data_IF_160677186497
#
_entry.id   IF_160677186497
#
_cell.length_a   1.000
_cell.length_b   1.000
_cell.length_c   1.000
_cell.angle_alpha   90.00
_cell.angle_beta   90.00
_cell.angle_gamma   90.00
#
_symmetry.space_group_name_H-M   'P 1'
#
loop_
_entity.id
_entity.type
_entity.pdbx_description
1 polymer ?
#
# COMPACT_ATOMS: atom_id res chain seq x y z
N UNK A 1 -11.86 15.77 -12.15
CA UNK A 1 -10.92 15.75 -12.88
C UNK A 1 -10.21 14.68 -13.52
N UNK A 2 -9.30 14.56 -12.02
CA UNK A 2 -7.78 13.40 -12.70
C UNK A 2 -8.68 11.78 -12.83
N UNK A 3 -10.15 11.35 -12.11
CA UNK A 3 -10.92 10.12 -12.59
C UNK A 3 -10.94 10.18 -14.22
N UNK A 4 -11.38 11.46 -14.78
CA UNK A 4 -11.73 11.25 -16.59
C UNK A 4 -10.93 11.69 -17.33
N UNK A 5 -10.05 12.00 -16.73
CA UNK A 5 -8.84 12.81 -17.57
C UNK A 5 -7.31 11.56 -17.42
N UNK A 6 -7.79 10.13 -17.01
CA UNK A 6 -6.25 9.29 -16.62
C UNK A 6 -5.10 9.87 -15.85
N UNK A 7 -5.00 11.17 -15.08
CA UNK A 7 -4.43 12.04 -14.37
C UNK A 7 -3.73 11.51 -13.34
N UNK A 8 -2.89 11.50 -12.08
CA UNK A 8 -2.10 11.67 -11.20
C UNK A 8 -2.43 13.04 -10.62
N UNK A 9 -2.02 12.51 -8.71
CA UNK A 9 -2.34 14.33 -7.97
C UNK A 9 -1.18 13.45 -6.83
N UNK A 10 -0.51 14.91 -7.38
CA UNK A 10 0.64 15.07 -6.39
C UNK A 10 0.71 16.34 -5.72
N UNK A 11 0.78 15.65 -4.14
CA UNK A 11 0.16 16.83 -3.08
C UNK A 11 1.67 16.62 -2.06
N UNK A 12 2.04 18.45 -2.08
CA UNK A 12 3.01 18.45 -1.51
C UNK A 12 2.55 19.62 -0.48
N UNK A 13 2.04 19.48 0.56
CA UNK A 13 1.30 20.17 2.14
C UNK A 13 2.88 21.13 2.45
N UNK A 14 2.60 22.42 2.48
CA UNK A 14 3.01 23.82 3.06
C UNK A 14 4.39 23.21 1.74
N UNK A 15 4.18 23.51 0.60
CA UNK A 15 5.59 23.20 -0.07
C UNK A 15 6.67 24.36 0.14
N UNK A 16 7.74 23.19 0.89
CA UNK A 16 8.71 24.16 0.71
C UNK A 16 10.45 23.70 -0.36
N UNK A 17 10.91 24.08 -0.83
CA UNK A 17 12.12 24.49 -1.96
C UNK A 17 12.83 23.35 -1.17
N UNK A 18 13.53 23.88 -0.12
CA UNK A 18 14.43 23.00 0.30
C UNK A 18 14.43 21.43 1.14
N UNK A 19 13.21 21.11 1.32
CA UNK A 19 12.65 19.97 1.69
C UNK A 19 12.24 19.11 0.23
N UNK A 20 10.96 19.90 -0.37
CA UNK A 20 10.26 18.77 -1.63
C UNK A 20 11.09 19.12 -2.99
N UNK A 21 11.84 19.57 -3.35
CA UNK A 21 12.51 19.97 -4.36
C UNK A 21 12.61 18.76 -5.25
N UNK A 22 13.39 18.00 -4.36
CA UNK A 22 13.36 16.44 -4.83
C UNK A 22 12.49 15.96 -4.98
N UNK A 23 11.86 15.39 -4.04
CA UNK A 23 10.44 14.40 -4.65
C UNK A 23 9.59 15.54 -5.53
N UNK A 24 9.49 16.47 -5.93
CA UNK A 24 8.67 17.48 -6.55
C UNK A 24 9.18 17.07 -8.19
N UNK A 25 10.60 17.10 -8.30
CA UNK A 25 11.49 16.82 -9.46
C UNK A 25 11.35 15.12 -9.77
N UNK A 26 11.37 14.43 -8.93
CA UNK A 26 11.23 13.13 -9.42
C UNK A 26 9.62 12.53 -9.85
N UNK A 27 8.61 13.41 -8.91
CA UNK A 27 7.42 13.05 -9.56
C UNK A 27 7.11 13.98 -11.34
N UNK A 28 7.65 14.92 -11.26
CA UNK A 28 7.58 15.27 -12.53
C UNK A 28 8.66 14.84 -13.97
N UNK A 29 9.81 14.06 -13.64
CA UNK A 29 10.14 12.87 -14.55
C UNK A 29 9.58 12.00 -14.81
N UNK A 30 9.14 11.45 -13.46
CA UNK A 30 8.23 9.63 -13.62
C UNK A 30 7.22 10.25 -14.83
N UNK A 31 6.41 11.33 -14.50
CA UNK A 31 5.20 11.31 -14.92
C UNK A 31 5.59 11.72 -16.72
N UNK A 32 6.70 12.83 -16.99
CA UNK A 32 7.64 12.85 -18.56
C UNK A 32 7.85 11.22 -19.11
N UNK A 33 8.91 11.03 -17.95
CA UNK A 33 9.89 10.03 -18.89
C UNK A 33 8.82 8.28 -18.86
N UNK A 34 7.82 7.78 -17.77
CA UNK A 34 7.35 6.64 -18.15
C UNK A 34 6.22 6.51 -19.54
N UNK A 35 6.70 5.19 -19.46
CA UNK A 35 5.83 4.62 -21.25
C UNK A 35 4.18 5.14 -20.96
N UNK A 36 3.99 5.96 -21.68
CA UNK A 36 2.41 6.15 -21.64
C UNK A 36 2.30 6.06 -23.30
N UNK A 37 0.33 5.44 -23.19
CA UNK A 37 -0.52 5.30 -23.90
C UNK A 37 -1.57 6.38 -24.35
N UNK A 38 -1.99 7.02 -25.18
CA UNK A 38 -3.22 8.02 -25.02
C UNK A 38 -4.48 7.76 -26.02
N UNK A 39 -5.71 8.14 -26.06
CA UNK A 39 -6.52 7.78 -26.55
C UNK A 39 -6.73 6.36 -26.36
N UNK A 40 -6.62 5.36 -25.41
CA UNK A 40 -6.69 4.17 -25.30
C UNK A 40 -8.60 3.95 -24.64
N UNK A 41 -8.58 2.77 -25.25
CA UNK A 41 -9.95 1.70 -24.72
C UNK A 41 -9.64 0.48 -23.88
N UNK A 42 -9.76 0.28 -22.84
CA UNK A 42 -9.57 -1.25 -22.12
C UNK A 42 -11.18 -1.89 -22.00
N UNK A 43 -11.24 -2.75 -23.16
CA UNK A 43 -12.36 -4.13 -22.96
C UNK A 43 -11.83 -5.12 -22.03
N UNK A 44 -13.02 -5.10 -20.80
CA UNK A 44 -12.89 -6.52 -20.31
C UNK A 44 -14.34 -7.16 -20.63
N UNK A 45 -13.61 -8.36 -20.70
CA UNK A 45 -14.86 -9.54 -20.81
C UNK A 45 -14.64 -11.08 -20.14
N UNK A 46 -15.36 -11.22 -20.19
CA UNK A 46 -15.72 -12.83 -19.06
C UNK A 46 -16.44 -14.09 -19.88
N UNK A 47 -15.98 -15.35 -19.63
CA UNK A 47 -16.61 -16.24 -19.97
C UNK A 47 -17.93 -16.30 -19.31
N UNK A 48 -18.74 -17.41 -20.12
CA UNK A 48 -20.37 -16.53 -20.16
C UNK A 48 -20.69 -17.78 -18.37
N UNK A 49 -21.39 -16.97 -17.38
CA UNK A 49 -21.90 -17.61 -15.88
C UNK A 49 -20.96 -16.30 -15.20
N UNK A 50 -20.12 -15.42 -15.59
CA UNK A 50 -19.41 -14.44 -15.10
C UNK A 50 -20.10 -12.97 -16.07
N UNK A 51 -20.05 -12.31 -14.75
CA UNK A 51 -20.78 -11.05 -14.70
C UNK A 51 -19.83 -10.02 -14.04
N UNK A 52 -19.44 -8.89 -15.14
CA UNK A 52 -18.38 -8.03 -14.62
C UNK A 52 -19.57 -6.78 -13.70
N UNK A 53 -19.18 -6.59 -12.39
CA UNK A 53 -19.94 -5.99 -11.41
C UNK A 53 -19.54 -4.15 -11.09
N UNK A 54 -18.31 -4.46 -11.08
CA UNK A 54 -17.69 -2.89 -11.07
C UNK A 54 -16.05 -2.71 -11.11
N UNK A 55 -15.81 -1.94 -11.46
CA UNK A 55 -14.60 -1.65 -11.84
C UNK A 55 -14.00 -0.55 -10.96
N UNK A 56 -12.67 -0.33 -10.88
CA UNK A 56 -11.60 0.80 -9.53
C UNK A 56 -10.31 0.90 -10.87
N UNK A 57 -10.46 2.28 -10.81
CA UNK A 57 -9.38 3.30 -11.16
C UNK A 57 -9.93 4.46 -11.92
N UNK A 58 -8.69 5.25 -12.63
CA UNK A 58 -9.65 6.24 -13.26
C UNK A 58 -9.99 6.08 -14.86
N UNK A 59 -10.93 6.23 -14.93
CA UNK A 59 -11.92 5.96 -16.46
C UNK A 59 -12.92 6.73 -16.59
N UNK A 60 -13.16 6.18 -18.32
CA UNK A 60 -14.90 6.89 -18.02
C UNK A 60 -15.48 5.59 -18.74
N UNK A 61 -16.46 5.26 -18.09
CA UNK A 61 -17.19 4.56 -18.30
C UNK A 61 -17.94 4.55 -19.67
N UNK A 62 -17.71 4.07 -20.90
CA UNK A 62 -18.79 4.17 -22.06
C UNK A 62 -19.85 2.95 -21.91
N UNK A 63 -19.49 1.51 -21.80
CA UNK A 63 -20.66 0.06 -21.53
C UNK A 63 -19.60 -0.25 -20.32
N UNK A 64 -20.77 -1.43 -19.66
CA UNK A 64 -19.72 -2.02 -18.67
C UNK A 64 -18.97 -2.79 -18.79
N UNK A 65 -18.61 -3.04 -20.24
CA UNK A 65 -17.09 -3.60 -20.20
C UNK A 65 -15.91 -2.89 -21.06
N UNK A 66 -16.69 -1.32 -21.58
CA UNK A 66 -15.84 -0.62 -21.68
C UNK A 66 -15.60 0.61 -21.32
N UNK A 67 -14.13 1.04 -21.23
CA UNK A 67 -13.85 1.87 -20.44
C UNK A 67 -12.72 2.95 -21.24
N UNK A 68 -12.88 3.90 -21.22
CA UNK A 68 -12.00 4.98 -22.18
C UNK A 68 -11.54 5.74 -21.02
N UNK A 69 -9.76 5.79 -21.46
CA UNK A 69 -8.77 6.02 -21.23
C UNK A 69 -8.06 7.09 -21.76
N UNK A 70 -8.09 8.40 -21.39
CA UNK A 70 -7.57 9.88 -21.87
C UNK A 70 -6.13 9.18 -22.17
N UNK A 71 -5.43 8.79 -20.93
CA UNK A 71 -4.19 8.54 -21.02
C UNK A 71 -4.35 6.97 -20.62
N UNK A 72 -3.29 6.16 -20.26
CA UNK A 72 -2.90 5.27 -19.55
C UNK A 72 -1.50 4.83 -19.62
N UNK A 73 -0.86 4.93 -18.64
CA UNK A 73 1.18 4.35 -18.37
C UNK A 73 1.62 3.48 -17.57
N UNK A 74 2.25 2.95 -17.37
CA UNK A 74 2.88 1.95 -16.90
C UNK A 74 2.44 1.81 -15.11
N UNK A 75 2.14 3.00 -14.63
CA UNK A 75 1.82 3.17 -12.65
C UNK A 75 0.21 3.13 -13.02
N UNK A 76 -0.35 2.65 -13.99
CA UNK A 76 -2.43 2.98 -13.78
C UNK A 76 -2.43 0.93 -13.20
N UNK A 77 -3.38 1.26 -12.69
CA UNK A 77 -3.71 -0.10 -12.25
C UNK A 77 -5.55 -0.48 -12.47
N UNK A 78 -5.68 -0.94 -12.83
CA UNK A 78 -7.53 -1.37 -12.79
C UNK A 78 -8.27 -2.61 -11.96
N UNK A 79 -8.96 -2.72 -11.56
CA UNK A 79 -9.48 -3.73 -10.50
C UNK A 79 -10.78 -3.90 -10.79
N UNK A 80 -11.21 -5.28 -10.96
CA UNK A 80 -12.51 -5.51 -11.67
C UNK A 80 -13.24 -6.27 -10.85
N UNK A 81 -14.39 -6.15 -10.12
CA UNK A 81 -15.05 -6.88 -9.80
C UNK A 81 -15.71 -7.90 -10.62
N UNK A 82 -16.03 -9.00 -10.22
CA UNK A 82 -16.72 -10.45 -11.44
C UNK A 82 -17.30 -11.04 -10.07
N UNK A 83 -18.96 -10.99 -10.19
CA UNK A 83 -19.60 -11.91 -9.82
C UNK A 83 -19.64 -13.48 -10.37
N UNK A 84 -20.03 -14.41 -10.00
CA UNK A 84 -20.32 -15.74 -10.62
C UNK A 84 -21.87 -15.84 -10.37
N UNK A 85 -22.30 -16.21 -11.64
CA UNK A 85 -23.82 -16.35 -11.76
C UNK A 85 -24.66 -17.52 -12.02
N UNK A 86 -23.34 -18.55 -13.05
CA UNK A 86 -24.00 -20.16 -13.00
C UNK A 86 -22.87 -20.97 -13.66
N UNK A 87 -21.49 -21.57 -13.22
CA UNK A 87 -20.48 -22.16 -14.12
C UNK A 87 -20.79 -23.33 -13.21
N UNK A 88 -22.16 -23.93 -13.21
CA UNK A 88 -22.13 -25.22 -13.21
C UNK A 88 -21.95 -26.18 -13.81
N UNK A 89 -21.88 -25.70 -15.10
CA UNK A 89 -22.07 -26.57 -16.30
C UNK A 89 -19.95 -26.56 -16.97
N UNK A 90 -19.30 -25.94 -16.44
CA UNK A 90 -18.03 -25.20 -17.26
C UNK A 90 -16.73 -25.90 -15.86
N UNK A 91 -15.56 -26.00 -16.65
CA UNK A 91 -14.32 -26.28 -15.86
C UNK A 91 -13.58 -25.73 -15.94
N UNK A 92 -13.64 -24.79 -16.26
CA UNK A 92 -12.69 -23.28 -16.48
C UNK A 92 -13.51 -21.67 -16.77
N UNK A 93 -13.17 -20.80 -15.90
CA UNK A 93 -13.71 -19.58 -16.24
C UNK A 93 -12.48 -18.98 -16.98
N UNK A 94 -12.84 -17.89 -17.63
CA UNK A 94 -11.49 -17.08 -18.66
C UNK A 94 -12.27 -15.74 -18.51
N UNK A 95 -11.47 -15.21 -18.06
CA UNK A 95 -11.29 -13.35 -17.95
C UNK A 95 -9.99 -12.75 -19.52
N UNK A 96 -10.34 -11.91 -20.15
CA UNK A 96 -9.64 -11.54 -20.97
C UNK A 96 -10.04 -9.55 -20.86
N UNK A 97 -8.49 -9.36 -20.46
CA UNK A 97 -8.47 -7.69 -21.15
C UNK A 97 -8.08 -7.37 -22.15
N UNK A 98 -8.66 -6.48 -23.06
CA UNK A 98 -8.05 -6.41 -24.09
C UNK A 98 -7.69 -4.60 -24.16
N UNK A 99 -5.99 -3.85 -24.30
CA UNK A 99 -6.27 -2.56 -24.27
C UNK A 99 -5.90 -2.00 -25.35
N UNK A 100 -6.63 -1.06 -26.44
CA UNK A 100 -5.92 -0.52 -27.36
C UNK A 100 -5.37 1.31 -27.06
N UNK A 101 -4.62 1.37 -27.64
CA UNK A 101 -3.68 2.27 -26.90
C UNK A 101 -2.89 3.31 -28.40
N UNK A 102 -2.33 4.58 -28.58
CA UNK A 102 -1.61 5.11 -28.80
C UNK A 102 -0.53 5.22 -28.60
N UNK A 103 0.74 4.89 -28.94
CA UNK A 103 2.03 5.45 -28.26
C UNK A 103 2.33 6.41 -28.49
N UNK A 104 3.60 7.22 -27.73
CA UNK A 104 3.94 8.50 -27.89
C UNK A 104 4.91 8.59 -29.36
N UNK A 105 5.28 7.42 -30.31
CA UNK A 105 5.40 7.23 -31.75
C UNK A 105 4.38 7.72 -32.76
N UNK A 106 2.92 7.72 -32.20
CA UNK A 106 2.01 7.55 -33.17
C UNK A 106 1.41 6.24 -33.80
N UNK A 107 1.88 5.31 -32.97
CA UNK A 107 1.78 3.99 -33.30
C UNK A 107 0.44 3.56 -32.57
N UNK A 108 -0.24 2.89 -33.37
CA UNK A 108 -1.64 1.90 -32.70
C UNK A 108 -1.35 0.62 -32.57
N UNK A 109 -1.45 0.41 -30.84
CA UNK A 109 -1.08 -1.07 -30.44
C UNK A 109 -2.11 -1.37 -29.90
N UNK A 110 -2.57 -2.65 -29.98
CA UNK A 110 -3.59 -3.56 -29.07
C UNK A 110 -2.52 -4.57 -27.97
N UNK A 111 -2.72 -4.78 -27.01
CA UNK A 111 -2.69 -5.72 -26.09
C UNK A 111 -3.42 -6.80 -25.54
N UNK A 112 -3.62 -7.73 -25.61
CA UNK A 112 -4.66 -8.74 -24.58
C UNK A 112 -3.94 -9.26 -23.89
N UNK A 113 -4.73 -9.66 -22.91
CA UNK A 113 -4.17 -10.59 -21.76
C UNK A 113 -5.24 -11.27 -21.52
N UNK A 114 -5.35 -12.79 -21.42
CA UNK A 114 -6.10 -13.82 -21.31
C UNK A 114 -5.53 -14.76 -19.93
N UNK A 115 -6.09 -14.39 -19.22
CA UNK A 115 -6.45 -16.01 -18.18
C UNK A 115 -7.69 -16.97 -17.66
N UNK A 116 -6.85 -18.04 -17.47
CA UNK A 116 -8.31 -19.44 -17.46
C UNK A 116 -7.67 -19.57 -16.20
N UNK A 117 -9.00 -20.04 -15.73
CA UNK A 117 -8.83 -19.94 -13.65
C UNK A 117 -9.84 -21.21 -14.02
N UNK A 118 -9.30 -22.59 -13.33
CA UNK A 118 -10.05 -23.37 -12.55
C UNK A 118 -11.03 -23.41 -11.91
N UNK A 119 -12.24 -23.96 -12.14
CA UNK A 119 -13.32 -23.69 -11.30
C UNK A 119 -13.29 -24.68 -10.50
N UNK A 120 -13.48 -24.51 -8.98
CA UNK A 120 -13.64 -24.99 -7.52
C UNK A 120 -14.85 -25.56 -7.27
N UNK A 121 -15.50 -26.60 -6.75
CA UNK A 121 -16.94 -26.56 -6.28
C UNK A 121 -16.79 -26.64 -4.44
N UNK A 122 -15.59 -26.40 -4.02
CA UNK A 122 -15.53 -26.72 -2.68
C UNK A 122 -14.82 -25.69 -2.16
N UNK A 123 -14.76 -24.97 -1.27
CA UNK A 123 -14.35 -23.55 -0.40
C UNK A 123 -12.41 -24.00 -0.39
N UNK A 124 -12.60 -25.29 0.38
CA UNK A 124 -10.82 -25.30 0.54
C UNK A 124 -9.80 -25.43 -0.36
N UNK A 125 -9.75 -25.75 -1.81
CA UNK A 125 -8.80 -25.04 -2.86
C UNK A 125 -9.15 -23.50 -3.45
N UNK A 126 -10.20 -23.06 -3.07
CA UNK A 126 -10.21 -21.63 -3.01
C UNK A 126 -9.55 -20.62 -1.85
N UNK A 127 -9.86 -21.11 -0.58
CA UNK A 127 -8.94 -20.62 0.63
C UNK A 127 -7.62 -20.14 0.09
N UNK A 128 -7.00 -21.96 0.00
CA UNK A 128 -5.65 -21.96 -0.99
C UNK A 128 -5.17 -21.10 -1.77
N UNK A 129 -5.97 -20.67 -2.87
CA UNK A 129 -5.27 -19.92 -3.96
C UNK A 129 -5.40 -18.23 -4.17
N UNK A 130 -6.27 -17.78 -2.64
CA UNK A 130 -6.53 -16.57 -3.01
C UNK A 130 -5.36 -15.89 -2.60
N UNK A 131 -5.23 -14.44 -3.33
CA UNK A 131 -4.04 -14.03 -3.78
C UNK A 131 -4.29 -12.99 -2.28
N UNK A 132 -3.85 -12.80 -1.08
CA UNK A 132 -4.23 -11.74 -0.42
C UNK A 132 -3.79 -10.33 -0.41
N UNK A 133 -2.86 -9.90 -0.95
CA UNK A 133 -2.16 -8.89 -1.50
C UNK A 133 -3.32 -8.58 -2.38
N UNK A 134 -3.42 -8.90 -3.58
CA UNK A 134 -4.27 -8.57 -4.53
C UNK A 134 -5.85 -8.43 -3.87
N UNK A 135 -6.49 -9.34 -2.62
CA UNK A 135 -7.86 -8.85 -1.72
C UNK A 135 -7.70 -7.61 -0.79
N UNK A 136 -6.13 -7.31 -0.29
CA UNK A 136 -6.42 -6.56 -0.05
C UNK A 136 -6.17 -4.43 -0.44
N UNK A 137 -5.59 -4.87 -1.70
CA UNK A 137 -5.10 -3.85 -2.43
C UNK A 137 -6.85 -3.64 -3.36
N UNK A 138 -8.28 -4.50 -3.79
CA UNK A 138 -8.89 -4.46 -4.13
C UNK A 138 -9.74 -3.58 -3.10
N UNK A 139 -9.35 -4.54 -1.94
CA UNK A 139 -10.55 -3.58 -0.75
C UNK A 139 -10.03 -1.99 -0.42
N UNK A 140 -8.78 -2.04 -0.26
CA UNK A 140 -8.51 -0.21 -0.06
C UNK A 140 -8.88 0.69 -1.14
N UNK A 141 -9.22 -0.15 -2.57
CA UNK A 141 -9.82 0.39 -3.99
C UNK A 141 -11.09 0.91 -3.59
N UNK A 142 -11.89 -0.16 -3.03
CA UNK A 142 -13.31 -0.21 -2.98
C UNK A 142 -13.92 0.99 -1.89
N UNK A 143 -12.75 0.42 -0.45
CA UNK A 143 -13.00 1.78 0.41
C UNK A 143 -12.86 3.10 0.00
N UNK A 144 -11.91 3.49 -0.63
CA UNK A 144 -11.75 5.07 -1.29
C UNK A 144 -12.77 5.42 -2.14
N UNK A 145 -13.13 4.36 -2.88
CA UNK A 145 -14.61 4.84 -4.01
C UNK A 145 -15.82 4.90 -2.87
N UNK A 146 -16.01 4.08 -1.92
CA UNK A 146 -17.57 4.00 -1.04
C UNK A 146 -17.13 5.69 -0.28
N UNK A 147 -15.79 5.80 -0.04
CA UNK A 147 -15.42 7.07 1.10
C UNK A 147 -16.02 8.68 0.13
N UNK A 148 -15.62 8.27 -1.08
CA UNK A 148 -15.97 9.33 -2.10
C UNK A 148 -17.35 9.53 -2.42
N UNK A 149 -18.41 8.59 -2.45
CA UNK A 149 -19.75 8.08 -2.65
C UNK A 149 -20.57 8.51 -1.41
N UNK A 150 -19.83 8.43 -0.43
CA UNK A 150 -20.82 8.31 0.95
C UNK A 150 -19.89 8.91 2.27
N UNK A 151 -19.58 8.33 3.12
CA UNK A 151 -19.13 8.92 4.29
C UNK A 151 -18.11 8.14 4.50
N UNK A 152 -16.62 8.89 5.01
CA UNK A 152 -15.57 7.51 6.03
C UNK A 152 -15.93 6.95 6.70
N UNK A 153 -17.18 7.31 7.68
CA UNK A 153 -17.19 6.19 8.54
C UNK A 153 -17.95 4.77 7.74
N UNK A 154 -18.90 5.16 6.93
CA UNK A 154 -19.49 3.66 6.52
C UNK A 154 -18.56 3.24 5.76
N UNK A 155 -17.55 3.95 5.06
CA UNK A 155 -16.30 2.75 4.34
C UNK A 155 -15.48 2.14 5.41
N UNK A 156 -15.68 2.51 6.72
CA UNK A 156 -14.93 1.85 7.74
C UNK A 156 -15.43 1.02 8.12
N UNK A 157 -16.42 1.42 8.57
CA UNK A 157 -17.79 0.01 9.27
C UNK A 157 -17.55 -1.27 7.69
N UNK A 158 -18.18 -0.88 6.21
CA UNK A 158 -17.84 -1.63 5.35
C UNK A 158 -16.64 -2.44 5.48
N UNK A 159 -15.68 -2.28 5.61
CA UNK A 159 -13.95 -2.73 5.76
C UNK A 159 -14.45 -3.60 6.70
N UNK A 160 -14.56 -3.49 8.25
CA UNK A 160 -14.71 -4.43 9.25
C UNK A 160 -15.58 -5.60 8.40
N UNK A 161 -16.72 -4.84 8.54
CA UNK A 161 -18.08 -5.85 8.37
C UNK A 161 -17.76 -6.85 6.92
N UNK A 162 -16.72 -6.64 6.25
CA UNK A 162 -16.20 -7.10 4.77
C UNK A 162 -15.38 -8.62 5.47
N UNK A 163 -14.55 -7.87 6.27
CA UNK A 163 -13.54 -8.54 6.61
C UNK A 163 -14.03 -9.98 7.87
N UNK A 164 -15.24 -9.78 8.45
CA UNK A 164 -15.64 -10.37 9.60
C UNK A 164 -16.37 -11.30 8.92
N UNK A 165 -17.69 -11.05 7.68
CA UNK A 165 -17.76 -12.11 6.36
C UNK A 165 -17.17 -13.16 5.69
N UNK A 166 -15.98 -12.60 5.66
CA UNK A 166 -14.98 -13.69 4.99
C UNK A 166 -14.59 -14.34 6.25
N UNK A 167 -14.16 -14.38 7.64
CA UNK A 167 -13.61 -14.88 8.28
C UNK A 167 -14.37 -15.93 8.70
N UNK A 168 -15.58 -15.42 8.75
CA UNK A 168 -16.92 -16.45 9.52
C UNK A 168 -17.11 -17.40 8.46
N UNK A 169 -17.12 -17.45 6.99
CA UNK A 169 -17.60 -18.80 6.03
C UNK A 169 -16.36 -19.15 6.41
N UNK A 170 -14.95 -18.65 6.55
CA UNK A 170 -13.82 -19.93 6.61
C UNK A 170 -14.26 -20.66 7.98
N UNK A 171 -14.28 -19.83 9.30
CA UNK A 171 -14.49 -20.48 10.41
C UNK A 171 -15.26 -21.43 10.47
N UNK A 172 -16.85 -21.18 9.87
CA UNK A 172 -18.36 -22.26 9.48
C UNK A 172 -17.47 -23.01 9.14
N UNK A 173 -16.42 -23.07 8.20
CA UNK A 173 -16.03 -24.10 6.93
C UNK A 173 -15.04 -25.34 7.48
N UNK A 174 -14.19 -25.01 8.40
CA UNK A 174 -13.19 -25.47 8.50
C UNK A 174 -12.74 -25.62 9.84
N UNK A 175 -13.45 -24.65 11.11
CA UNK A 175 -13.18 -25.11 12.37
C UNK A 175 -13.83 -26.92 12.25
N UNK A 176 -13.17 -27.24 13.50
CA UNK A 176 -13.34 -28.47 13.68
C UNK A 176 -14.14 -28.48 15.50
N UNK A 177 -14.49 -29.67 15.93
CA UNK A 177 -15.14 -29.62 17.28
C UNK A 177 -14.45 -29.16 18.34
N UNK A 178 -13.01 -29.62 18.16
CA UNK A 178 -11.75 -29.37 19.23
C UNK A 178 -11.01 -27.81 19.23
N UNK A 179 -12.09 -27.14 17.78
CA UNK A 179 -11.70 -25.91 17.76
C UNK A 179 -11.96 -24.55 18.81
N UNK A 180 -11.34 -23.96 19.76
CA UNK A 180 -11.47 -23.17 20.64
C UNK A 180 -12.68 -21.91 20.15
N UNK A 181 -13.77 -22.30 20.82
CA UNK A 181 -14.76 -20.65 20.17
C UNK A 181 -14.00 -19.31 20.09
N UNK A 182 -12.91 -19.39 21.70
CA UNK A 182 -12.34 -17.84 21.48
C UNK A 182 -10.92 -18.50 20.36
N UNK A 183 -10.57 -19.52 19.90
CA UNK A 183 -9.69 -18.85 18.61
C UNK A 183 -9.88 -18.60 17.30
N UNK A 184 -9.02 -17.31 16.98
CA UNK A 184 -9.72 -16.84 16.01
C UNK A 184 -8.41 -17.63 14.74
N UNK A 185 -9.50 -18.32 13.91
CA UNK A 185 -9.19 -19.21 12.68
C UNK A 185 -8.64 -18.40 11.25
N UNK A 186 -7.49 -18.46 10.89
CA UNK A 186 -7.36 -17.92 9.42
C UNK A 186 -6.85 -18.30 8.47
N UNK A 187 -7.21 -18.13 7.49
CA UNK A 187 -6.66 -19.15 6.05
C UNK A 187 -5.18 -18.71 6.08
N UNK A 188 -4.60 -19.54 5.66
CA UNK A 188 -3.02 -19.12 5.34
C UNK A 188 -2.74 -18.03 4.56
N UNK A 189 -3.25 -17.90 3.61
CA UNK A 189 -3.74 -17.19 1.81
C UNK A 189 -3.88 -15.87 2.44
N UNK A 190 -4.83 -15.85 3.35
CA UNK A 190 -5.31 -14.36 4.21
C UNK A 190 -5.06 -13.92 5.42
N UNK A 191 -3.56 -14.17 5.92
CA UNK A 191 -2.78 -13.83 7.37
C UNK A 191 -2.51 -12.86 7.85
N UNK A 192 -2.29 -12.00 6.69
CA UNK A 192 -2.00 -10.56 7.02
C UNK A 192 -3.18 -10.01 6.62
N UNK A 193 -4.34 -10.24 6.01
CA UNK A 193 -5.59 -9.71 5.72
C UNK A 193 -6.25 -8.60 6.68
N UNK A 194 -6.30 -9.05 8.27
CA UNK A 194 -6.73 -8.21 9.15
C UNK A 194 -6.36 -7.53 9.16
N UNK A 195 -4.26 -7.30 9.26
CA UNK A 195 -3.32 -6.45 9.15
C UNK A 195 -3.44 -5.02 8.55
N UNK A 196 -4.11 -5.89 6.76
CA UNK A 196 -4.15 -4.58 6.29
C UNK A 196 -5.36 -4.20 5.85
N UNK A 197 -6.40 -4.44 6.51
CA UNK A 197 -8.01 -4.34 6.85
C UNK A 197 -7.68 -3.02 7.81
N UNK A 198 -6.79 -3.52 8.80
CA UNK A 198 -6.95 -1.91 10.05
C UNK A 198 -5.51 -1.08 9.76
N UNK A 199 -4.55 -1.16 8.42
CA UNK A 199 -4.06 -0.21 8.05
C UNK A 199 -5.20 0.21 7.62
N UNK A 200 -5.75 0.19 6.52
CA UNK A 200 -6.75 0.97 5.70
C UNK A 200 -7.59 1.65 6.74
N UNK A 201 -8.15 0.94 7.82
CA UNK A 201 -8.89 1.74 8.63
C UNK A 201 -8.20 3.42 9.59
N UNK A 202 -6.92 2.57 9.75
CA UNK A 202 -5.88 3.72 10.21
C UNK A 202 -5.71 4.87 8.90
N UNK A 203 -5.39 4.44 8.10
CA UNK A 203 -4.72 5.29 6.76
C UNK A 203 -5.01 7.13 6.52
N UNK A 204 -4.34 7.78 6.97
CA UNK A 204 -5.00 9.55 6.57
C UNK A 204 -6.05 9.68 5.90
N UNK A 205 -6.45 8.72 4.46
CA UNK A 205 -7.57 8.70 3.62
C UNK A 205 -8.60 8.32 4.70
N UNK A 206 -9.04 7.59 5.53
CA UNK A 206 -9.91 6.71 6.01
C UNK A 206 -9.87 7.46 7.63
N UNK A 207 -9.61 8.45 8.58
CA UNK A 207 -9.52 9.44 9.38
C UNK A 207 -10.91 10.19 8.94
N UNK A 208 -11.85 10.25 10.26
CA UNK A 208 -12.61 11.24 10.41
C UNK A 208 -12.38 12.32 11.56
N UNK A 209 -11.18 12.71 11.85
CA UNK A 209 -10.99 13.83 12.09
C UNK A 209 -10.85 14.96 11.30
N UNK A 210 -10.34 16.33 11.90
CA UNK A 210 -10.18 17.37 10.99
C UNK A 210 -8.15 17.45 10.68
N UNK A 211 -7.74 16.52 11.65
CA UNK A 211 -6.09 16.16 11.24
C UNK A 211 -5.31 16.04 10.36
N UNK A 212 -6.63 15.76 8.86
CA UNK A 212 -6.25 15.49 7.48
C UNK A 212 -7.19 16.36 6.60
N UNK A 213 -6.42 17.53 5.95
CA UNK A 213 -6.77 18.14 4.92
C UNK A 213 -7.48 17.44 4.17
N UNK A 214 -8.38 18.74 3.38
CA UNK A 214 -9.48 17.55 2.33
C UNK A 214 -8.44 17.58 1.22
N UNK A 215 -7.68 18.19 0.76
CA UNK A 215 -6.27 18.34 -0.37
C UNK A 215 -5.65 17.01 -0.48
N UNK A 216 -4.84 16.81 1.14
CA UNK A 216 -4.16 15.53 1.59
C UNK A 216 -4.83 14.25 1.09
N UNK A 217 -6.30 13.82 1.82
CA UNK A 217 -7.01 13.59 1.37
C UNK A 217 -7.73 12.85 0.29
N UNK A 218 -7.74 13.90 -0.74
CA UNK A 218 -8.05 13.59 -2.04
C UNK A 218 -7.01 13.40 -2.51
N UNK A 219 -5.56 13.29 -2.35
CA UNK A 219 -4.48 12.71 -3.19
C UNK A 219 -4.45 11.27 -2.32
N UNK A 220 -4.40 11.30 -1.34
CA UNK A 220 -4.29 9.92 -1.15
C UNK A 220 -5.64 8.84 -1.49
N UNK A 221 -6.73 9.18 -1.76
CA UNK A 221 -8.14 8.62 -2.05
C UNK A 221 -7.75 8.22 -3.38
N UNK A 222 -7.06 9.26 -4.38
CA UNK A 222 -6.75 9.13 -5.95
C UNK A 222 -5.53 8.09 -5.99
N UNK A 223 -4.88 8.21 -5.39
CA UNK A 223 -3.44 6.93 -4.89
C UNK A 223 -4.04 5.80 -4.88
N UNK A 224 -4.75 5.37 -4.17
CA UNK A 224 -5.46 4.63 -3.46
C UNK A 224 -6.20 3.67 -4.70
N UNK A 225 -6.73 4.32 -5.29
CA UNK A 225 -7.43 4.03 -6.46
C UNK A 225 -7.05 3.55 -8.19
N UNK A 226 -5.87 4.14 -7.70
CA UNK A 226 -5.15 3.79 -9.30
C UNK A 226 -3.54 3.24 -8.91
N UNK A 227 -3.05 2.58 -7.40
CA UNK A 227 -1.93 2.48 -7.48
C UNK A 227 -1.56 0.82 -7.76
N UNK A 228 -1.05 0.28 -7.72
CA UNK A 228 -0.43 -1.28 -7.87
C UNK A 228 -0.33 -1.86 -6.52
N UNK A 229 -0.94 -3.12 -6.73
CA UNK A 229 -0.96 -3.81 -5.67
C UNK A 229 0.03 -3.54 -4.39
N UNK A 230 1.27 -3.68 -5.12
CA UNK A 230 2.38 -3.46 -4.27
C UNK A 230 2.47 -1.65 -3.83
N UNK A 231 2.01 -0.55 -4.42
CA UNK A 231 1.82 0.68 -4.03
C UNK A 231 1.05 0.35 -3.09
N UNK A 232 0.22 0.20 -3.31
CA UNK A 232 -1.07 0.35 -2.08
C UNK A 232 -0.47 0.11 -0.69
N UNK A 233 -0.02 -1.49 -1.06
CA UNK A 233 0.24 -2.48 0.13
C UNK A 233 1.53 -1.79 1.06
N UNK A 234 2.33 -1.28 0.02
CA UNK A 234 3.66 -0.64 1.32
C UNK A 234 3.16 0.38 1.64
N UNK A 235 2.08 1.83 0.93
CA UNK A 235 1.37 2.61 1.66
C UNK A 235 0.80 2.01 3.40
N UNK A 236 -0.49 1.26 3.02
CA UNK A 236 -0.95 0.30 4.09
C UNK A 236 -0.04 -0.09 5.31
N UNK A 237 0.97 -0.84 5.14
CA UNK A 237 1.69 -1.45 5.77
C UNK A 237 3.24 -1.41 5.36
N UNK A 238 3.82 -0.67 5.77
CA UNK A 238 5.23 0.10 5.44
C UNK A 238 6.20 -0.66 5.98
N UNK A 239 7.00 -1.06 5.25
CA UNK A 239 8.37 -1.42 5.54
C UNK A 239 9.37 -1.34 6.55
N UNK A 240 9.42 -1.87 7.85
CA UNK A 240 10.76 -1.15 8.63
C UNK A 240 11.47 -1.63 8.90
N UNK A 241 12.80 -1.10 9.03
CA UNK A 241 13.84 -1.83 9.07
C UNK A 241 14.71 -1.09 10.48
N UNK A 242 15.75 -2.18 11.04
CA UNK A 242 16.82 -1.68 12.03
C UNK A 242 18.26 -1.83 11.35
N UNK A 243 18.58 -0.27 11.30
CA UNK A 243 19.69 -0.43 10.24
C UNK A 243 21.14 -1.09 11.40
N UNK A 244 20.77 -1.10 11.93
CA UNK A 244 22.24 -2.49 13.06
C UNK A 244 21.80 -3.93 12.22
N UNK A 245 21.06 -3.98 12.48
CA UNK A 245 20.58 -5.24 11.78
C UNK A 245 20.72 -5.71 10.25
N UNK A 246 20.54 -4.70 9.33
CA UNK A 246 20.53 -4.23 8.19
C UNK A 246 22.47 -5.27 7.82
N UNK A 247 22.15 -6.26 6.60
CA UNK A 247 23.69 -6.58 6.13
C UNK A 247 24.59 -5.60 5.61
N UNK A 248 25.71 -5.56 6.16
CA UNK A 248 26.77 -5.09 5.44
C UNK A 248 26.69 -5.20 3.55
N UNK A 249 26.66 -6.93 3.13
CA UNK A 249 26.14 -7.01 1.98
C UNK A 249 25.06 -6.88 0.80
N UNK A 250 24.01 -5.80 1.89
CA UNK A 250 22.75 -5.18 1.26
C UNK A 250 22.97 -4.60 -0.13
N UNK A 251 24.33 -3.68 -0.16
CA UNK A 251 25.16 -2.78 -0.43
C UNK A 251 25.33 -3.69 -2.29
N UNK A 252 25.95 -4.41 -1.95
CA UNK A 252 26.37 -5.35 -3.22
C UNK A 252 25.45 -6.63 -3.83
N UNK A 253 24.56 -7.11 -2.97
CA UNK A 253 23.53 -7.80 -3.25
C UNK A 253 22.14 -7.29 -3.86
N UNK A 254 21.76 -6.15 -3.04
CA UNK A 254 20.06 -5.16 -2.99
C UNK A 254 19.61 -6.20 -2.99
N UNK A 255 19.25 -7.18 -1.88
CA UNK A 255 18.61 -8.14 -1.47
C UNK A 255 17.96 -7.27 -0.29
N UNK A 256 16.91 -6.96 -0.20
CA UNK A 256 16.01 -6.15 0.94
C UNK A 256 15.82 -7.74 2.14
N UNK A 257 16.87 -6.70 3.27
CA UNK A 257 16.26 -7.57 4.76
C UNK A 257 14.90 -8.13 4.98
N UNK A 258 14.72 -8.73 5.74
CA UNK A 258 13.35 -8.87 7.01
C UNK A 258 12.98 -7.75 7.16
N UNK A 259 11.96 -7.36 6.95
CA UNK A 259 11.30 -5.92 7.89
C UNK A 259 10.72 -6.68 9.38
N UNK A 260 11.05 -5.47 10.40
CA UNK A 260 10.16 -5.58 11.77
C UNK A 260 8.78 -5.35 11.85
N UNK A 261 8.39 -5.70 12.84
CA UNK A 261 6.60 -5.82 12.77
C UNK A 261 6.44 -3.74 13.20
N UNK A 262 5.17 -3.54 12.45
CA UNK A 262 5.11 -1.96 12.79
C UNK A 262 4.80 -1.70 13.77
N UNK A 263 4.93 -2.10 15.16
CA UNK A 263 5.41 -1.22 16.83
C UNK A 263 5.91 -0.72 17.23
N UNK A 264 5.88 0.42 17.95
CA UNK A 264 6.65 0.80 18.82
C UNK A 264 7.08 0.22 19.70
N UNK A 265 6.63 -1.17 20.24
CA UNK A 265 6.83 -1.83 21.60
C UNK A 265 8.08 -2.17 21.67
N UNK A 266 9.14 -2.22 20.58
CA UNK A 266 10.53 -3.02 20.44
C UNK A 266 11.38 -1.90 20.07
N UNK A 267 10.64 -0.34 19.49
CA UNK A 267 12.06 0.50 18.49
C UNK A 267 12.41 1.33 20.85
N UNK A 268 13.89 1.60 20.09
CA UNK A 268 15.09 2.08 20.63
C UNK A 268 15.40 3.24 20.54
N UNK A 269 15.46 4.21 21.36
CA UNK A 269 16.09 5.57 20.95
C UNK A 269 17.61 5.13 20.37
N UNK A 270 18.46 4.37 20.51
CA UNK A 270 19.88 4.16 20.85
C UNK A 270 20.18 3.41 19.56
N UNK A 271 19.27 3.51 18.14
CA UNK A 271 19.80 2.89 17.04
C UNK A 271 18.73 3.95 15.70
N UNK A 272 19.42 3.34 14.23
CA UNK A 272 18.36 4.14 13.38
C UNK A 272 17.07 3.05 12.95
N UNK A 273 16.15 4.26 12.23
CA UNK A 273 15.39 3.42 11.77
C UNK A 273 15.15 3.84 10.24
N UNK A 274 14.95 2.17 9.51
CA UNK A 274 14.20 3.17 7.79
C UNK A 274 13.22 2.59 8.11
N UNK A 275 11.95 3.05 7.52
CA UNK A 275 10.61 3.20 7.24
C UNK A 275 10.68 3.39 5.85
N UNK A 276 10.21 2.54 4.98
CA UNK A 276 9.88 2.61 3.35
C UNK A 276 8.32 2.27 3.64
N UNK A 277 7.93 3.30 3.18
CA UNK A 277 6.33 3.37 2.08
C UNK A 277 5.89 3.53 0.87
N UNK A 278 6.36 2.82 0.13
CA UNK A 278 6.60 2.36 -1.05
C UNK A 278 7.19 4.16 -2.18
N UNK A 279 6.34 5.06 -2.02
CA UNK A 279 6.49 6.60 -2.71
C UNK A 279 7.49 7.25 -1.67
N UNK A 280 7.43 6.96 -0.45
CA UNK A 280 8.65 7.89 0.48
C UNK A 280 9.61 6.41 1.67
N UNK A 281 10.21 6.99 2.08
CA UNK A 281 11.44 6.54 2.80
C UNK A 281 11.96 7.59 4.14
N UNK A 282 11.61 7.08 5.12
CA UNK A 282 12.12 8.09 6.43
C UNK A 282 13.00 7.10 7.23
N UNK A 283 14.23 8.38 7.14
CA UNK A 283 15.10 7.56 7.93
C UNK A 283 14.53 8.22 9.48
N UNK A 284 14.60 7.32 10.47
CA UNK A 284 14.60 7.67 12.25
C UNK A 284 15.56 7.99 12.62
N UNK A 285 16.30 9.23 13.12
CA UNK A 285 17.45 8.94 14.37
C UNK A 285 16.71 9.03 15.27
N UNK A 286 17.15 8.17 16.19
CA UNK A 286 16.93 8.17 17.72
C UNK A 286 18.47 9.40 18.40
N UNK A 287 17.51 9.53 19.84
CA UNK A 287 18.58 10.80 20.57
C UNK A 287 19.41 9.99 21.12
N UNK A 288 19.32 9.17 20.84
CA UNK A 288 20.06 7.55 22.47
C UNK A 288 21.21 7.30 20.83
N UNK A 289 21.16 7.63 19.50
CA UNK A 289 21.63 6.49 18.96
C UNK A 289 23.24 7.06 18.77
N UNK A 290 24.40 5.61 18.99
CA UNK A 290 25.77 6.01 18.87
C UNK A 290 26.44 7.10 18.21
N UNK A 291 26.95 8.02 18.74
CA UNK A 291 27.40 9.02 17.72
C UNK A 291 28.45 9.16 16.65
N UNK A 292 29.18 7.48 16.69
CA UNK A 292 30.04 7.18 15.71
C UNK A 292 28.86 6.87 14.59
N UNK A 293 27.92 5.98 15.04
CA UNK A 293 26.45 5.87 14.12
C UNK A 293 26.14 7.23 13.41
N UNK A 294 26.28 7.65 13.92
CA UNK A 294 25.72 9.40 13.29
C UNK A 294 26.73 10.00 12.19
N UNK A 295 27.88 10.11 13.19
CA UNK A 295 28.50 10.71 11.96
C UNK A 295 28.96 10.13 10.57
N UNK A 296 29.05 8.71 10.84
CA UNK A 296 28.68 7.34 9.94
C UNK A 296 28.18 7.46 9.17
N UNK A 297 26.49 8.22 9.09
CA UNK A 297 25.66 8.01 7.80
C UNK A 297 25.37 10.06 7.82
N UNK A 298 25.97 10.63 9.09
CA UNK A 298 25.40 12.32 8.55
C UNK A 298 26.60 13.04 8.49
N UNK A 299 28.19 12.35 8.44
CA UNK A 299 29.00 12.92 7.80
C UNK A 299 29.82 13.88 9.53
N UNK A 300 30.81 14.93 8.94
CA UNK A 300 31.30 15.75 10.10
C UNK A 300 30.59 17.17 9.84
N UNK A 301 28.90 16.87 11.09
CA UNK A 301 28.20 18.34 11.61
C UNK A 301 29.09 19.48 11.32
N UNK A 302 30.16 19.44 12.04
CA UNK A 302 31.30 20.59 11.65
C UNK A 302 30.79 21.51 13.44
N UNK A 303 30.75 21.03 14.20
CA UNK A 303 30.11 21.09 15.65
C UNK A 303 28.44 21.39 15.41
N UNK A 304 28.16 21.57 14.67
CA UNK A 304 26.30 22.33 14.58
C UNK A 304 25.82 20.92 15.34
N UNK A 305 24.95 21.18 16.05
CA UNK A 305 23.46 20.22 16.79
C UNK A 305 22.75 19.74 15.97
N UNK A 306 22.63 18.50 16.18
CA UNK A 306 21.60 17.36 15.31
C UNK A 306 20.34 17.70 16.17
N UNK A 307 19.50 19.00 15.56
CA UNK A 307 18.18 19.45 15.70
C UNK A 307 17.70 19.43 14.80
N UNK A 308 16.05 19.74 14.42
CA UNK A 308 14.83 19.35 14.07
C UNK A 308 15.25 20.29 12.47
N UNK A 309 16.24 21.38 12.61
CA UNK A 309 16.40 22.05 11.81
C UNK A 309 17.16 21.75 10.52
N UNK A 310 18.54 21.21 11.11
CA UNK A 310 19.44 20.73 10.82
C UNK A 310 19.43 19.22 9.78
N UNK A 311 18.08 18.57 10.24
CA UNK A 311 17.79 17.39 9.84
C UNK A 311 16.37 17.42 9.02
N UNK A 312 15.74 18.36 8.59
CA UNK A 312 14.50 19.04 7.67
C UNK A 312 15.27 19.32 6.23
N UNK A 313 16.53 19.83 6.35
CA UNK A 313 17.12 20.07 4.99
C UNK A 313 18.37 19.62 4.60
N UNK A 314 18.63 18.64 5.44
CA UNK A 314 20.00 17.71 5.40
C UNK A 314 19.79 16.61 3.96
N UNK A 315 20.31 16.71 2.56
CA UNK A 315 20.67 15.64 2.14
C UNK A 315 21.43 14.28 2.73
N UNK A 316 21.26 13.21 2.61
CA UNK A 316 21.72 12.04 2.86
C UNK A 316 22.92 11.89 2.17
N UNK A 317 24.31 11.93 2.59
CA UNK A 317 25.13 11.77 2.06
C UNK A 317 25.88 10.34 1.74
N UNK A 318 26.58 10.28 0.37
CA UNK A 318 27.38 8.90 0.33
C UNK A 318 28.17 8.85 0.82
N UNK A 319 28.91 8.17 1.98
CA UNK A 319 30.40 8.18 3.06
C UNK A 319 30.74 6.61 2.70
N UNK A 320 31.82 7.11 3.15
CA UNK A 320 32.93 5.34 3.09
C UNK A 320 32.96 4.92 4.23
N UNK A 321 31.79 5.13 4.62
CA UNK A 321 31.81 4.73 6.55
C UNK A 321 30.85 2.95 6.21
N UNK A 322 30.75 2.40 7.00
CA UNK A 322 29.75 1.17 7.07
C UNK A 322 28.43 1.38 7.17
N UNK A 323 28.05 1.96 8.23
CA UNK A 323 26.99 2.93 8.37
C UNK A 323 25.53 3.54 7.52
N UNK A 324 27.07 4.51 6.40
CA UNK A 324 26.70 4.78 5.43
C UNK A 324 26.58 4.08 3.75
N UNK A 325 27.29 3.18 3.89
CA UNK A 325 27.20 2.30 3.15
C UNK A 325 25.96 1.47 3.05
N UNK A 326 25.62 0.50 3.81
CA UNK A 326 24.36 0.05 4.59
C UNK A 326 23.30 0.76 4.47
N UNK A 327 23.24 1.90 4.98
CA UNK A 327 21.90 2.85 4.44
C UNK A 327 21.48 3.01 3.71
N UNK A 328 22.65 3.79 2.49
CA UNK A 328 22.33 4.36 1.29
C UNK A 328 22.19 2.36 0.07
N UNK A 329 22.54 1.91 0.75
CA UNK A 329 22.72 0.49 0.16
C UNK A 329 20.78 -0.16 0.11
N UNK A 330 20.69 -0.13 1.37
CA UNK A 330 19.20 -0.60 1.83
C UNK A 330 18.39 0.14 0.77
N UNK A 331 18.63 1.86 1.22
CA UNK A 331 17.67 3.00 -0.16
C UNK A 331 17.47 2.18 -0.97
N UNK A 332 19.23 1.88 -1.76
CA UNK A 332 19.25 1.60 -3.50
C UNK A 332 18.44 0.34 -3.77
N UNK A 333 18.39 -0.77 -2.66
CA UNK A 333 17.97 -2.18 -2.94
C UNK A 333 16.43 -1.83 -3.09
N UNK A 334 15.69 -1.14 -1.88
CA UNK A 334 14.42 -0.14 -2.18
C UNK A 334 14.19 0.49 -2.91
N UNK A 335 14.43 1.26 -3.68
CA UNK A 335 14.31 2.26 -5.01
C UNK A 335 14.00 0.94 -6.09
N UNK A 336 15.23 0.25 -6.09
CA UNK A 336 14.94 -1.23 -6.96
C UNK A 336 14.01 -2.18 -7.55
N UNK A 337 13.72 -2.50 -6.10
CA UNK A 337 12.47 -3.25 -5.50
C UNK A 337 10.92 -2.79 -6.18
N UNK A 338 11.18 -1.17 -5.88
CA UNK A 338 9.38 -0.43 -6.86
C UNK A 338 9.72 0.21 -8.04
N UNK A 339 10.74 0.21 -8.34
CA UNK A 339 11.26 0.97 -9.75
C UNK A 339 11.09 2.00 -9.80
N UNK A 340 11.55 2.42 -9.08
CA UNK A 340 11.32 4.28 -9.15
C UNK A 340 12.36 4.47 -7.82
N UNK A 341 12.88 6.06 -8.29
CA UNK A 341 13.36 6.45 -7.18
C UNK A 341 12.52 6.92 -6.40
N UNK A 342 12.85 6.45 -4.59
CA UNK A 342 11.66 6.73 -3.71
C UNK A 342 12.88 8.15 -2.66
N UNK A 343 11.88 9.30 -2.12
CA UNK A 343 12.47 10.42 -1.98
C UNK A 343 12.52 10.03 -0.49
N UNK A 344 13.70 10.34 -0.09
CA UNK A 344 13.78 10.56 1.89
C UNK A 344 13.72 11.13 2.42
N UNK A 345 13.70 11.22 3.60
CA UNK A 345 13.38 12.17 4.53
C UNK A 345 14.04 11.67 6.00
N UNK A 346 14.70 12.74 6.53
CA UNK A 346 15.57 12.66 8.02
C UNK A 346 14.48 13.10 8.96
N UNK A 347 14.45 12.41 10.13
CA UNK A 347 13.48 13.01 11.00
C UNK A 347 14.37 12.77 12.29
N UNK A 348 14.49 12.98 13.46
CA UNK A 348 14.87 12.94 14.66
C UNK A 348 13.38 12.34 15.48
N UNK A 349 13.71 11.56 16.76
CA UNK A 349 13.03 11.34 17.38
C UNK A 349 12.62 12.61 18.20
N UNK A 350 11.48 12.72 18.45
CA UNK A 350 10.47 14.01 19.49
C UNK A 350 10.37 15.42 18.08
N UNK A 351 10.87 15.13 16.79
CA UNK A 351 10.65 16.31 16.60
C UNK A 351 8.69 15.91 15.66
N UNK A 352 8.08 16.80 15.94
CA UNK A 352 6.60 16.96 14.60
C UNK A 352 6.87 16.19 13.75
N UNK A 353 7.95 16.55 12.73
CA UNK A 353 8.10 15.44 11.62
C UNK A 353 8.40 14.08 11.63
N UNK A 354 8.62 13.49 12.85
CA UNK A 354 8.68 12.65 13.03
C UNK A 354 6.88 11.66 13.62
N UNK A 355 6.25 12.59 13.60
CA UNK A 355 4.55 12.33 13.31
C UNK A 355 4.16 11.02 12.13
N UNK A 356 4.70 11.22 11.03
CA UNK A 356 4.62 10.79 9.82
C UNK A 356 5.28 8.70 10.58
N UNK A 357 6.28 8.96 11.05
CA UNK A 357 7.04 7.65 11.59
C UNK A 357 6.07 6.67 12.27
N UNK A 358 5.68 7.81 13.17
CA UNK A 358 4.73 7.30 14.55
C UNK A 358 3.34 6.75 14.02
N UNK A 359 2.77 7.92 12.93
CA UNK A 359 1.76 7.13 12.60
C UNK A 359 1.78 5.86 11.78
N UNK A 360 2.89 5.52 11.06
CA UNK A 360 3.03 4.41 10.30
C UNK A 360 2.87 2.87 11.15
N UNK A 361 3.42 2.96 12.72
CA UNK A 361 3.00 1.93 13.40
C UNK A 361 1.46 1.53 13.59
N UNK A 362 1.08 0.68 12.71
CA UNK A 362 0.07 0.32 12.13
C UNK A 362 -0.82 -0.72 12.90
N UNK A 363 0.55 -1.85 13.98
CA UNK A 363 0.03 -2.56 15.13
C UNK A 363 -0.45 -1.72 16.09
N UNK A 364 0.08 -0.73 16.79
CA UNK A 364 -0.20 0.29 17.88
C UNK A 364 -1.50 0.80 17.59
N UNK A 365 -1.69 1.30 19.22
CA UNK A 365 -3.32 2.30 19.29
C UNK A 365 -2.85 3.57 18.82
N UNK A 366 -3.62 3.84 17.31
CA UNK A 366 -2.87 5.06 17.29
C UNK A 366 -4.41 6.04 16.14
N UNK A 367 -4.30 7.40 16.95
CA UNK A 367 -5.38 8.37 15.53
C UNK A 367 -7.12 7.45 15.90
N UNK A 368 -7.43 7.56 17.38
CA UNK A 368 -8.43 7.15 17.51
C UNK A 368 -8.80 5.23 17.17
N UNK A 369 -8.18 4.98 16.64
CA UNK A 369 -8.55 3.60 16.40
C UNK A 369 -7.75 2.05 17.43
N UNK A 370 -8.16 1.19 17.30
CA UNK A 370 -7.49 0.46 18.62
C UNK A 370 -5.95 -0.28 17.84
N UNK A 371 -5.48 -0.91 18.96
CA UNK A 371 -4.04 -1.54 18.37
C UNK A 371 -4.14 -3.09 17.72
N UNK A 372 -3.58 -3.62 16.89
CA UNK A 372 -3.80 -4.75 16.29
C UNK A 372 -4.56 -5.52 17.41
N UNK A 373 -3.63 -5.71 17.99
CA UNK A 373 -4.43 -7.15 19.37
C UNK A 373 -6.16 -7.04 19.50
N UNK A 374 -6.19 -5.83 19.79
CA UNK A 374 -7.51 -5.31 20.53
C UNK A 374 -8.40 -5.48 19.14
N UNK A 375 -8.27 -4.95 17.38
CA UNK A 375 -9.06 -5.51 16.50
C UNK A 375 -8.96 -6.59 16.31
N UNK A 376 -8.18 -7.92 16.82
CA UNK A 376 -8.31 -9.05 15.98
C UNK A 376 -9.03 -9.51 17.52
N UNK A 377 -9.18 -9.05 18.52
CA UNK A 377 -10.35 -9.32 19.68
C UNK A 377 -11.29 -8.83 19.32
N UNK A 378 -11.62 -7.89 18.27
CA UNK A 378 -13.20 -7.32 18.48
C UNK A 378 -14.06 -8.23 17.17
N UNK A 379 -13.09 -8.33 15.68
CA UNK A 379 -13.42 -9.13 14.87
C UNK A 379 -13.73 -10.57 15.11
N UNK A 380 -12.94 -11.35 15.85
CA UNK A 380 -12.84 -12.93 16.55
C UNK A 380 -14.53 -12.43 17.66
N UNK A 381 -14.95 -11.57 18.09
CA UNK A 381 -15.97 -11.21 18.69
C UNK A 381 -17.50 -11.83 17.66
N UNK A 382 -17.10 -10.77 16.61
CA UNK A 382 -17.91 -10.64 15.15
C UNK A 382 -18.34 -11.96 14.77
N UNK A 383 -17.08 -12.12 14.43
CA UNK A 383 -17.12 -14.12 14.11
C UNK A 383 -17.85 -14.96 15.34
N UNK A 384 -17.63 -14.62 16.53
CA UNK A 384 -18.27 -15.64 17.11
C UNK A 384 -19.94 -15.28 16.90
N UNK A 385 -20.56 -14.20 17.14
CA UNK A 385 -21.54 -13.90 17.07
C UNK A 385 -22.27 -14.10 15.64
N UNK A 386 -21.92 -13.65 14.32
CA UNK A 386 -22.09 -14.25 13.13
C UNK A 386 -22.37 -15.80 13.19
N UNK A 387 -21.29 -16.25 13.55
CA UNK A 387 -21.35 -18.00 13.43
C UNK A 387 -22.45 -18.51 14.14
N UNK A 388 -23.02 -17.85 15.13
CA UNK A 388 -24.07 -18.74 15.93
C UNK A 388 -25.69 -18.56 15.22
N UNK A 389 -25.25 -17.80 14.46
CA UNK A 389 -26.91 -17.26 14.24
C UNK A 389 -27.37 -17.78 12.59
#
# INVERSE_FOLDING_TARGET
MVTVTGGAIHHFAGFRADRDALALRSAILRVTARVTGWEAVLRVRCSKGLVLEAQHGHFFVRAADLLALPTVDSDSTFAVQVRVEDLSAAQSASLQAALLYTTSKGERRIRVFTVALPICTTLAPLYRSVDGDAVAALTAKMAAKKALDAKVADAREALSNKLVDVLSVYRASFSTPQTPPSQLVLPDALRSYPLHTLGIIKHPAFRAGADVDADRRVALMAHLRTGSVDAILSELSPRLFDLQQVPDSVADTAIVPPTLNLSSEKLTNSTVYVLHAGTRAVVWLGRGADPQLLGGILGDLQGRPLDANLVAGFSLPRLPYAASVRLNGLLDALALDVGRFVPVSLVLEGDPAAAVFSESMVEDRSGGAASYFEFLVAIQKQIQEKVKR
#
